data_IF_570579120846
#
_entry.id   IF_570579120846
#
_cell.length_a   1.000
_cell.length_b   1.000
_cell.length_c   1.000
_cell.angle_alpha   90.00
_cell.angle_beta   90.00
_cell.angle_gamma   90.00
#
_symmetry.space_group_name_H-M   'P 1'
#
loop_
_entity.id
_entity.type
_entity.pdbx_description
1 polymer ?
#
# COMPACT_ATOMS: atom_id res chain seq x y z
N UNK A 1 -22.21 -3.03 2.21
CA UNK A 1 -21.24 -2.22 2.48
C UNK A 1 -20.49 -3.19 3.38
N UNK A 2 -20.94 -3.47 4.34
CA UNK A 2 -20.47 -4.15 5.83
C UNK A 2 -19.24 -5.53 4.85
N UNK A 3 -20.14 -6.32 4.22
CA UNK A 3 -19.41 -7.13 3.55
C UNK A 3 -18.19 -6.70 2.70
N UNK A 4 -18.05 -5.98 2.31
CA UNK A 4 -17.04 -5.41 1.35
C UNK A 4 -15.75 -5.13 2.14
N UNK A 5 -16.51 -4.08 3.23
CA UNK A 5 -15.53 -3.47 3.91
C UNK A 5 -14.11 -5.32 4.73
N UNK A 6 -15.43 -5.79 5.35
CA UNK A 6 -15.11 -7.23 5.84
C UNK A 6 -14.15 -7.81 4.80
N UNK A 7 -14.18 -7.65 3.54
CA UNK A 7 -13.55 -8.93 2.74
C UNK A 7 -12.06 -8.14 2.68
N UNK A 8 -12.38 -6.91 2.46
CA UNK A 8 -10.91 -5.69 2.00
C UNK A 8 -10.67 -5.96 3.68
N UNK A 9 -10.84 -5.95 4.69
CA UNK A 9 -10.42 -5.94 5.90
C UNK A 9 -9.38 -7.15 6.10
N UNK A 10 -10.46 -8.37 5.74
CA UNK A 10 -9.31 -9.66 5.36
C UNK A 10 -8.49 -9.79 4.58
N UNK A 11 -8.59 -8.66 3.48
CA UNK A 11 -7.00 -8.88 2.35
C UNK A 11 -5.86 -7.92 3.11
N UNK A 12 -5.84 -7.01 3.80
CA UNK A 12 -4.93 -6.23 4.47
C UNK A 12 -4.85 -6.57 5.85
N UNK A 13 -5.46 -7.54 6.54
CA UNK A 13 -4.89 -8.44 7.51
C UNK A 13 -4.13 -8.81 7.48
N UNK A 14 -4.65 -9.70 6.49
CA UNK A 14 -3.27 -11.16 5.71
C UNK A 14 -2.39 -10.95 5.11
N UNK A 15 -2.09 -9.60 4.56
CA UNK A 15 -0.85 -8.97 4.07
C UNK A 15 -0.02 -8.55 5.12
N UNK A 16 -0.58 -8.00 6.29
CA UNK A 16 -0.35 -7.66 7.45
C UNK A 16 0.64 -8.64 8.39
N UNK A 17 -0.45 -9.93 8.38
CA UNK A 17 0.26 -10.95 8.99
C UNK A 17 1.28 -11.70 8.33
N UNK A 18 1.51 -11.87 6.94
CA UNK A 18 2.12 -12.59 6.38
C UNK A 18 3.47 -11.70 6.09
N UNK A 19 3.67 -9.93 6.63
CA UNK A 19 4.53 -9.54 6.57
C UNK A 19 5.52 -9.22 7.75
N UNK A 20 4.45 -9.33 8.95
CA UNK A 20 4.78 -8.97 10.04
C UNK A 20 5.90 -10.29 10.53
N UNK A 21 5.78 -11.44 9.91
CA UNK A 21 6.77 -12.63 9.97
C UNK A 21 7.59 -12.92 9.20
N UNK A 22 7.96 -11.62 8.49
CA UNK A 22 8.84 -12.08 7.56
C UNK A 22 10.59 -11.38 8.56
N UNK A 23 11.52 -12.14 8.00
CA UNK A 23 13.04 -11.94 8.61
C UNK A 23 13.80 -11.08 7.91
N UNK A 24 13.25 -10.59 7.18
CA UNK A 24 13.84 -9.28 6.52
C UNK A 24 14.07 -8.34 7.30
N UNK A 25 15.21 -7.42 7.68
CA UNK A 25 15.64 -6.40 8.55
C UNK A 25 15.09 -5.10 8.06
N UNK A 26 14.98 -4.58 6.83
CA UNK A 26 14.69 -3.81 5.94
C UNK A 26 13.25 -3.46 6.14
N UNK A 27 12.79 -2.70 6.26
CA UNK A 27 11.20 -2.18 5.88
C UNK A 27 11.25 -1.97 4.87
N UNK A 28 11.67 -1.38 3.77
CA UNK A 28 11.43 -1.29 2.59
C UNK A 28 11.65 -2.58 1.59
N UNK A 29 12.08 -3.56 2.19
CA UNK A 29 11.72 -4.98 1.52
C UNK A 29 10.76 -5.75 2.35
N UNK A 30 10.40 -5.26 3.30
CA UNK A 30 9.05 -5.99 3.91
C UNK A 30 8.05 -5.70 3.24
N UNK A 31 7.92 -4.59 3.31
CA UNK A 31 6.74 -3.69 2.52
C UNK A 31 7.02 -3.25 0.41
N UNK A 32 8.15 -3.76 0.31
CA UNK A 32 8.14 -3.82 -1.01
C UNK A 32 7.18 -3.69 -1.97
N UNK A 33 6.82 -3.10 -3.05
CA UNK A 33 6.23 -2.78 -4.21
C UNK A 33 5.67 -4.48 -4.66
N UNK A 34 6.72 -4.99 -5.19
CA UNK A 34 6.17 -6.70 -5.32
C UNK A 34 5.65 -7.32 -4.29
N UNK A 35 6.16 -7.23 -3.18
CA UNK A 35 5.92 -8.45 -2.23
C UNK A 35 3.73 -7.83 -1.83
N UNK A 36 4.38 -6.48 -1.43
CA UNK A 36 2.27 -6.02 -1.65
C UNK A 36 1.75 -6.16 -2.71
N UNK A 37 2.27 -5.88 -3.82
CA UNK A 37 1.01 -6.72 -4.87
C UNK A 37 0.86 -7.94 -5.23
N UNK A 38 1.61 -9.19 -4.27
CA UNK A 38 1.55 -10.34 -4.38
C UNK A 38 0.08 -10.39 -3.36
N UNK A 39 0.47 -9.64 -1.63
CA UNK A 39 0.20 -9.67 -0.42
C UNK A 39 -1.45 -9.21 -0.67
N UNK A 40 -1.16 -7.99 -1.02
CA UNK A 40 -2.83 -7.38 -1.18
C UNK A 40 -3.12 -7.16 -2.57
N UNK A 41 -2.46 -6.79 -3.48
CA UNK A 41 -2.76 -6.30 -4.93
C UNK A 41 -3.22 -7.56 -5.88
N UNK A 42 -2.66 -8.34 -5.82
CA UNK A 42 -3.48 -9.57 -6.61
C UNK A 42 -4.85 -10.25 -5.89
N UNK A 43 -4.91 -10.44 -4.27
CA UNK A 43 -5.92 -10.19 -3.52
C UNK A 43 -7.29 -9.39 -4.27
N UNK A 44 -6.90 -8.46 -4.28
CA UNK A 44 -7.67 -6.75 -4.49
C UNK A 44 -8.00 -7.43 -5.93
N UNK A 45 -7.32 -7.76 -6.73
CA UNK A 45 -7.89 -7.36 -8.19
C UNK A 45 -9.03 -8.74 -8.27
N UNK A 46 -8.29 -9.92 -7.92
CA UNK A 46 -9.66 -10.92 -7.71
C UNK A 46 -10.71 -10.77 -7.32
N UNK A 47 -10.76 -9.89 -5.98
CA UNK A 47 -11.95 -9.54 -5.33
C UNK A 47 -12.66 -8.51 -6.24
N UNK A 48 -12.47 -7.89 -6.85
CA UNK A 48 -13.01 -6.63 -7.91
C UNK A 48 -13.33 -7.38 -9.42
N UNK A 49 -12.86 -8.28 -9.57
CA UNK A 49 -13.89 -9.40 -10.49
C UNK A 49 -14.55 -10.22 -10.17
N UNK A 50 -14.56 -10.51 -9.02
CA UNK A 50 -15.64 -11.68 -8.51
C UNK A 50 -17.36 -10.93 -8.94
N UNK A 51 -17.59 -12.12 -9.61
CA UNK A 51 -18.69 -12.41 -10.08
C UNK A 51 -19.25 -11.20 -11.45
N UNK A 52 -18.04 -10.78 -12.07
CA UNK A 52 -17.91 -10.75 -12.92
C UNK A 52 -17.63 -12.05 -14.06
N UNK A 53 -18.34 -11.90 -15.45
CA UNK A 53 -17.82 -12.67 -16.39
C UNK A 53 -16.71 -13.39 -16.73
N UNK A 54 -16.02 -14.23 -17.49
CA UNK A 54 -14.33 -14.91 -17.71
C UNK A 54 -14.15 -13.46 -19.07
N UNK A 55 -15.21 -13.00 -19.65
CA UNK A 55 -15.28 -12.84 -20.96
C UNK A 55 -14.63 -11.05 -20.52
N UNK A 56 -15.55 -10.77 -19.69
CA UNK A 56 -15.19 -9.13 -19.01
C UNK A 56 -13.71 -8.92 -18.53
N UNK A 57 -13.39 -9.78 -17.83
CA UNK A 57 -11.84 -9.90 -17.17
C UNK A 57 -10.88 -10.20 -18.29
N UNK A 58 -11.05 -11.13 -19.23
CA UNK A 58 -10.12 -11.47 -20.44
C UNK A 58 -10.24 -9.76 -21.04
N UNK A 59 -11.21 -8.97 -21.63
CA UNK A 59 -11.58 -7.73 -22.34
C UNK A 59 -10.33 -6.69 -21.57
N UNK A 60 -10.94 -6.41 -20.30
CA UNK A 60 -10.49 -5.46 -18.99
C UNK A 60 -9.00 -5.29 -19.36
N UNK A 61 -8.28 -7.01 -19.34
CA UNK A 61 -7.08 -7.31 -19.16
C UNK A 61 -6.42 -7.25 -20.62
N UNK A 62 -6.91 -7.07 -21.80
CA UNK A 62 -6.76 -7.36 -23.11
C UNK A 62 -6.25 -5.51 -23.69
N UNK A 63 -5.25 -5.84 -24.38
CA UNK A 63 -4.48 -4.50 -25.37
C UNK A 63 -5.80 -4.18 -26.28
N UNK A 64 -6.65 -4.68 -26.54
CA UNK A 64 -8.17 -4.27 -26.80
C UNK A 64 -8.87 -3.14 -25.73
N UNK A 65 -8.81 -3.31 -24.90
CA UNK A 65 -9.35 -1.91 -24.07
C UNK A 65 -8.70 -0.90 -24.67
N UNK A 66 -8.93 -0.26 -26.22
CA UNK A 66 -8.84 0.57 -27.08
C UNK A 66 -9.07 1.18 -26.27
N UNK A 67 -8.95 1.80 -25.35
CA UNK A 67 -9.39 4.17 -25.23
C UNK A 67 -8.48 4.66 -26.15
N UNK A 68 -9.73 5.43 -26.39
CA UNK A 68 -9.78 6.33 -27.79
C UNK A 68 -8.67 7.22 -27.21
N UNK A 69 -8.40 7.30 -26.30
CA UNK A 69 -7.08 7.97 -26.39
C UNK A 69 -5.71 7.31 -25.12
N UNK A 70 -4.79 7.94 -25.62
CA UNK A 70 -3.45 7.26 -25.03
C UNK A 70 -3.42 7.41 -23.77
N UNK A 71 -3.21 6.22 -22.72
CA UNK A 71 -2.92 7.15 -21.05
C UNK A 71 -1.50 7.06 -20.42
N UNK A 72 -0.64 7.03 -21.47
CA UNK A 72 0.91 6.97 -20.89
C UNK A 72 1.44 7.99 -20.40
N UNK A 73 1.69 8.06 -19.42
CA UNK A 73 2.18 9.17 -18.72
C UNK A 73 3.73 9.17 -18.97
N UNK A 74 3.99 10.35 -19.17
CA UNK A 74 5.61 11.12 -19.52
C UNK A 74 6.17 11.65 -18.85
N UNK A 75 7.38 10.71 -18.10
CA UNK A 75 8.04 11.11 -16.69
C UNK A 75 8.87 12.38 -17.83
N UNK A 76 9.50 13.25 -16.57
CA UNK A 76 11.15 13.48 -16.89
C UNK A 76 11.84 13.06 -17.86
N UNK A 77 12.62 13.74 -18.41
CA UNK A 77 13.22 13.12 -19.96
C UNK A 77 12.75 12.64 -20.75
N UNK A 78 11.53 12.26 -20.57
CA UNK A 78 11.05 11.53 -21.92
C UNK A 78 10.92 12.02 -23.64
N UNK A 79 11.02 11.88 -24.63
CA UNK A 79 10.56 12.35 -25.68
C UNK A 79 9.33 12.40 -25.66
N UNK A 80 9.33 13.82 -26.03
CA UNK A 80 7.63 14.05 -26.60
C UNK A 80 7.54 14.58 -28.50
N UNK A 81 6.75 14.45 -28.98
CA UNK A 81 6.61 14.50 -30.36
C UNK A 81 5.34 15.52 -30.74
N UNK A 82 5.73 16.82 -31.29
CA UNK A 82 4.78 17.71 -31.27
C UNK A 82 4.46 17.87 -32.99
N UNK A 83 3.05 17.58 -33.52
CA UNK A 83 3.11 18.11 -34.98
C UNK A 83 3.07 19.09 -35.00
N UNK A 84 3.51 20.04 -35.82
CA UNK A 84 3.50 21.57 -36.35
C UNK A 84 2.21 21.82 -37.08
N UNK A 85 2.02 21.27 -38.21
CA UNK A 85 0.68 21.10 -39.16
C UNK A 85 -0.62 20.92 -37.99
N UNK A 86 -0.06 19.50 -37.22
CA UNK A 86 -1.51 19.70 -37.11
C UNK A 86 -1.95 19.79 -34.91
N UNK A 87 -0.94 20.39 -34.51
CA UNK A 87 -1.31 20.80 -33.52
C UNK A 87 -2.93 21.79 -33.37
N UNK A 88 -3.62 21.64 -32.23
CA UNK A 88 -4.08 23.33 -32.15
C UNK A 88 -3.36 24.74 -31.67
N UNK A 89 -2.59 24.34 -30.69
CA UNK A 89 -1.43 24.85 -29.91
C UNK A 89 -0.58 24.10 -29.20
N UNK A 90 0.16 24.85 -28.66
CA UNK A 90 1.84 24.53 -27.83
C UNK A 90 1.78 22.83 -26.96
N UNK A 91 0.21 22.28 -27.23
CA UNK A 91 -0.31 21.30 -25.94
C UNK A 91 -0.37 20.39 -26.72
N UNK A 92 -0.63 20.19 -27.35
CA UNK A 92 -0.48 18.71 -28.43
C UNK A 92 0.98 17.89 -28.68
N UNK A 93 0.96 17.09 -27.64
CA UNK A 93 2.02 16.14 -27.52
C UNK A 93 1.75 14.32 -27.36
N UNK A 94 2.82 13.68 -28.18
CA UNK A 94 2.36 12.51 -28.88
C UNK A 94 3.78 11.52 -27.84
N UNK A 95 3.69 10.23 -27.67
CA UNK A 95 4.68 9.92 -26.94
C UNK A 95 5.26 8.84 -28.43
N UNK A 96 6.22 8.46 -28.17
CA UNK A 96 6.97 7.84 -29.34
C UNK A 96 6.08 6.91 -30.33
N UNK A 97 5.56 5.73 -29.31
CA UNK A 97 4.74 4.59 -30.00
C UNK A 97 3.51 5.47 -30.63
N UNK A 98 2.95 6.28 -29.94
CA UNK A 98 1.61 7.32 -31.09
C UNK A 98 1.88 8.08 -32.44
N UNK A 99 2.91 8.51 -31.94
CA UNK A 99 3.53 9.41 -32.80
C UNK A 99 4.11 8.56 -34.52
N UNK A 100 4.74 7.52 -33.84
CA UNK A 100 5.26 6.78 -35.11
C UNK A 100 4.34 6.08 -35.54
N UNK A 101 3.48 5.77 -35.17
CA UNK A 101 2.12 4.85 -36.02
C UNK A 101 0.91 5.82 -36.39
N UNK A 102 1.01 7.28 -36.07
CA UNK A 102 0.26 8.12 -36.45
C UNK A 102 0.80 8.96 -37.94
N UNK A 103 -0.44 9.57 -38.80
CA UNK A 103 0.43 9.94 -39.86
C UNK A 103 1.14 11.54 -39.24
N UNK A 104 0.93 11.71 -38.36
CA UNK A 104 2.02 12.48 -37.94
C UNK A 104 3.41 13.02 -38.09
N UNK A 105 3.49 11.20 -38.36
CA UNK A 105 5.19 10.76 -38.11
C UNK A 105 5.59 11.61 -39.62
N UNK A 106 4.81 12.08 -40.99
CA UNK A 106 5.18 12.36 -41.97
C UNK A 106 4.99 13.94 -42.02
N UNK A 107 4.33 14.39 -40.76
CA UNK A 107 4.63 15.75 -40.96
C UNK A 107 5.43 16.73 -40.62
N UNK A 108 5.39 17.93 -40.84
CA UNK A 108 6.52 18.69 -39.98
C UNK A 108 6.34 18.70 -38.20
N UNK A 109 7.65 17.78 -37.44
CA UNK A 109 7.15 17.79 -36.16
C UNK A 109 8.54 17.98 -35.41
N UNK A 110 8.52 18.59 -34.23
CA UNK A 110 9.15 18.84 -33.51
C UNK A 110 9.68 17.75 -32.02
N UNK A 111 10.64 17.30 -31.97
CA UNK A 111 11.51 16.40 -31.09
C UNK A 111 12.01 17.76 -29.45
N UNK A 112 11.23 17.43 -28.45
CA UNK A 112 11.49 18.02 -27.44
C UNK A 112 11.60 16.79 -25.96
N UNK A 113 12.81 17.40 -25.53
CA UNK A 113 13.49 16.11 -24.07
C UNK A 113 11.80 17.01 -22.71
N UNK A 114 11.35 16.45 -22.19
CA UNK A 114 10.37 16.88 -21.53
C UNK A 114 11.18 17.52 -19.84
N UNK A 115 11.24 18.34 -19.73
CA UNK A 115 12.23 18.72 -18.13
C UNK A 115 11.72 18.64 -16.69
N UNK A 116 10.75 18.89 -16.68
CA UNK A 116 9.79 18.96 -14.99
C UNK A 116 8.81 18.68 -14.84
N UNK A 117 7.83 18.55 -15.83
CA UNK A 117 6.34 18.20 -15.27
C UNK A 117 5.49 16.66 -16.20
N UNK A 118 5.12 16.02 -15.28
CA UNK A 118 4.46 15.16 -15.61
C UNK A 118 3.36 15.19 -16.72
N UNK A 119 3.30 14.91 -18.14
CA UNK A 119 2.39 14.78 -18.96
C UNK A 119 1.85 13.54 -19.57
N UNK A 120 0.09 13.53 -19.90
CA UNK A 120 -0.58 12.41 -20.76
C UNK A 120 0.05 12.76 -22.35
N UNK A 121 0.17 11.46 -22.99
CA UNK A 121 0.21 11.68 -24.14
C UNK A 121 -1.32 11.50 -25.28
N UNK A 122 -1.23 13.14 -25.67
CA UNK A 122 -2.15 13.96 -26.11
C UNK A 122 -2.99 12.99 -27.74
N UNK A 123 -2.43 11.86 -28.05
CA UNK A 123 -3.05 11.27 -28.82
C UNK A 123 -4.78 10.61 -28.27
N UNK A 124 -5.92 10.77 -29.28
CA UNK A 124 -6.92 10.74 -29.09
C UNK A 124 -7.76 11.96 -27.94
N UNK A 125 -7.05 13.11 -27.71
CA UNK A 125 -7.92 14.13 -27.54
C UNK A 125 -8.14 15.04 -28.55
N UNK A 126 -9.07 14.82 -28.83
CA UNK A 126 -10.08 16.62 -30.07
C UNK A 126 -9.07 17.14 -29.64
N UNK A 127 -9.34 18.01 -28.47
CA UNK A 127 -9.23 19.44 -28.14
C UNK A 127 -6.89 19.69 -28.57
N UNK A 128 -6.51 18.87 -28.57
CA UNK A 128 -5.20 18.95 -29.14
C UNK A 128 -4.66 18.40 -30.13
N UNK A 129 -5.67 18.34 -31.13
CA UNK A 129 -5.23 18.26 -32.62
C UNK A 129 -6.16 19.04 -33.34
N UNK A 130 -5.65 19.88 -34.91
CA UNK A 130 -6.76 20.64 -35.65
C UNK A 130 -7.00 19.19 -36.63
N UNK A 131 -6.64 18.19 -36.94
CA UNK A 131 -6.79 16.67 -37.95
C UNK A 131 -6.36 15.94 -36.95
N UNK A 132 -6.63 14.84 -37.37
CA UNK A 132 -6.04 13.24 -36.84
C UNK A 132 -5.83 12.93 -35.23
N UNK A 133 -6.99 13.09 -34.63
CA UNK A 133 -6.60 13.28 -32.98
C UNK A 133 -5.66 11.92 -32.71
N UNK A 134 -5.97 10.77 -33.00
CA UNK A 134 -6.28 9.53 -33.03
C UNK A 134 -5.04 8.83 -34.04
N UNK A 135 -4.16 7.83 -33.59
CA UNK A 135 -3.40 7.02 -34.06
C UNK A 135 -4.03 5.59 -34.30
N UNK A 136 -3.82 4.54 -35.27
CA UNK A 136 -4.39 3.41 -35.26
C UNK A 136 -4.67 2.56 -34.13
N UNK A 137 -3.77 2.83 -33.06
CA UNK A 137 -3.95 1.99 -31.91
C UNK A 137 -5.54 2.50 -30.90
N UNK A 138 -5.60 3.67 -31.31
CA UNK A 138 -6.77 4.66 -30.50
C UNK A 138 -7.78 5.24 -31.21
N UNK A 139 -8.10 4.26 -32.40
CA UNK A 139 -9.43 4.47 -33.20
C UNK A 139 -10.39 4.32 -32.46
N UNK A 140 -11.22 4.58 -31.98
CA UNK A 140 -12.39 4.13 -31.77
C UNK A 140 -13.12 2.53 -32.71
N UNK A 141 -13.00 1.59 -32.23
CA UNK A 141 -13.39 0.27 -32.30
C UNK A 141 -15.20 0.71 -32.66
N UNK A 142 -15.76 0.11 -33.77
CA UNK A 142 -17.29 0.28 -33.47
C UNK A 142 -17.82 -0.98 -32.60
N UNK A 143 -17.04 -1.44 -31.40
CA UNK A 143 -17.49 -2.15 -30.42
C UNK A 143 -18.59 -1.14 -29.82
N UNK A 144 -19.81 -2.11 -29.00
CA UNK A 144 -20.63 -1.23 -28.25
C UNK A 144 -19.80 -1.09 -26.82
N UNK A 145 -20.05 0.29 -27.01
CA UNK A 145 -19.61 1.08 -25.62
C UNK A 145 -19.58 -0.15 -24.46
N UNK A 146 -18.82 -0.51 -23.95
CA UNK A 146 -18.95 -1.39 -22.87
C UNK A 146 -19.18 -1.11 -21.52
N UNK A 147 -20.27 -1.68 -21.07
CA UNK A 147 -20.83 -1.44 -20.16
C UNK A 147 -20.58 -1.93 -19.38
N UNK A 148 -19.40 -1.43 -18.13
CA UNK A 148 -18.76 -2.00 -17.20
C UNK A 148 -19.79 -2.70 -16.32
N UNK A 149 -19.48 -3.73 -15.99
CA UNK A 149 -20.69 -4.68 -15.34
C UNK A 149 -21.05 -4.22 -13.73
N UNK A 150 -22.23 -3.97 -13.37
CA UNK A 150 -22.81 -3.65 -12.02
C UNK A 150 -21.63 -3.54 -10.77
N UNK A 151 -21.76 -5.17 -10.58
CA UNK A 151 -21.19 -5.47 -9.76
C UNK A 151 -19.82 -5.01 -9.38
N UNK A 152 -19.01 -4.83 -10.64
CA UNK A 152 -17.64 -4.51 -10.98
C UNK A 152 -17.46 -3.02 -10.54
N UNK A 153 -18.18 -2.41 -10.67
CA UNK A 153 -18.62 -0.55 -10.73
C UNK A 153 -18.82 -0.47 -9.33
N UNK A 154 -19.65 -1.17 -8.66
CA UNK A 154 -19.90 -0.91 -6.92
C UNK A 154 -19.01 -1.32 -6.60
N UNK A 155 -18.29 -2.70 -6.26
CA UNK A 155 -16.99 -2.99 -5.62
C UNK A 155 -15.89 -1.93 -6.02
N UNK A 156 -15.53 -1.12 -6.81
CA UNK A 156 -14.61 -0.44 -7.52
C UNK A 156 -15.20 0.76 -6.38
N UNK A 157 -15.87 1.18 -6.74
CA UNK A 157 -16.61 2.86 -5.52
C UNK A 157 -16.74 2.16 -4.01
N UNK A 158 -17.37 1.20 -3.99
CA UNK A 158 -16.58 1.09 -2.47
C UNK A 158 -15.38 0.87 -1.77
N UNK A 159 -14.62 -0.44 -2.38
CA UNK A 159 -12.72 0.31 -2.30
C UNK A 159 -12.02 1.25 -2.37
N UNK A 160 -12.91 2.28 -3.08
CA UNK A 160 -12.48 3.36 -3.19
C UNK A 160 -12.68 4.24 -2.36
N UNK A 161 -13.74 4.54 -1.37
CA UNK A 161 -14.47 4.91 -0.58
C UNK A 161 -14.16 4.46 0.54
N UNK A 162 -13.36 3.33 0.46
CA UNK A 162 -12.84 2.84 2.20
C UNK A 162 -11.22 3.17 2.16
N UNK A 163 -10.92 3.02 0.94
CA UNK A 163 -9.33 3.58 1.10
C UNK A 163 -9.35 4.69 1.58
N UNK A 164 -10.09 5.79 0.76
CA UNK A 164 -10.07 7.17 1.26
C UNK A 164 -10.58 7.44 2.47
N UNK A 165 -11.30 6.58 3.44
CA UNK A 165 -11.50 6.38 4.66
C UNK A 165 -10.12 5.91 5.68
N UNK A 166 -9.28 5.02 5.33
CA UNK A 166 -8.46 4.90 5.68
C UNK A 166 -7.34 6.20 5.96
N UNK A 167 -7.69 6.81 4.22
CA UNK A 167 -6.22 7.97 4.55
C UNK A 167 -6.55 8.89 5.05
N UNK A 168 -7.74 9.27 5.58
CA UNK A 168 -8.49 10.08 6.30
C UNK A 168 -7.95 9.77 7.47
N UNK A 169 -8.15 8.69 8.21
CA UNK A 169 -7.86 8.20 9.57
C UNK A 169 -6.48 8.23 9.96
N UNK A 170 -5.61 7.84 8.72
CA UNK A 170 -3.80 8.27 9.01
C UNK A 170 -3.54 9.25 8.70
N UNK A 171 -4.47 10.52 8.43
CA UNK A 171 -3.58 11.68 8.26
C UNK A 171 -4.15 12.60 9.57
N UNK A 172 -4.74 12.12 10.24
CA UNK A 172 -5.63 12.70 11.60
C UNK A 172 -4.57 13.22 12.12
N UNK A 173 -4.36 14.26 13.14
CA UNK A 173 -3.26 14.53 14.07
C UNK A 173 -3.37 13.25 15.50
N UNK A 174 -4.79 12.73 15.64
CA UNK A 174 -4.53 11.93 16.77
C UNK A 174 -4.45 10.82 16.04
N UNK A 175 -2.89 9.65 16.52
CA UNK A 175 -2.35 8.87 15.57
C UNK A 175 -3.54 7.45 16.43
N UNK A 176 -4.30 7.71 17.69
CA UNK A 176 -4.37 6.50 18.08
C UNK A 176 -6.26 6.32 17.63
N UNK A 177 -6.56 7.36 16.17
CA UNK A 177 -7.74 6.99 15.94
C UNK A 177 -7.35 5.83 14.79
N UNK A 178 -6.50 5.51 14.35
CA UNK A 178 -5.92 4.81 13.15
C UNK A 178 -5.83 3.47 13.73
N UNK A 179 -5.04 3.38 14.77
CA UNK A 179 -4.34 2.56 15.82
C UNK A 179 -5.97 1.50 16.54
N UNK A 180 -6.87 2.94 16.83
CA UNK A 180 -8.06 1.92 17.29
C UNK A 180 -8.92 1.13 16.55
N UNK A 181 -8.82 2.04 14.80
CA UNK A 181 -9.39 0.83 13.82
C UNK A 181 -8.67 -0.20 13.94
N UNK A 182 -6.96 -0.59 13.66
CA UNK A 182 -6.41 -1.10 13.36
C UNK A 182 -6.61 -2.60 14.45
N UNK A 183 -6.46 -1.87 15.56
CA UNK A 183 -7.30 -3.09 16.24
C UNK A 183 -8.20 -3.90 16.50
N UNK A 184 -9.49 -3.31 16.07
CA UNK A 184 -10.95 -3.44 15.83
C UNK A 184 -11.03 -4.32 14.41
N UNK A 185 -10.36 -3.95 13.72
CA UNK A 185 -10.26 -4.49 12.46
C UNK A 185 -9.37 -6.24 12.96
N UNK A 186 -7.96 -6.11 13.58
CA UNK A 186 -7.78 -7.50 13.73
C UNK A 186 -8.78 -8.05 14.75
N UNK A 187 -9.54 -7.58 15.51
CA UNK A 187 -10.16 -8.28 16.56
C UNK A 187 -11.33 -8.87 16.15
N UNK A 188 -11.68 -8.19 14.64
CA UNK A 188 -12.74 -8.41 13.94
C UNK A 188 -12.57 -9.87 13.25
N UNK A 189 -11.30 -9.54 13.03
CA UNK A 189 -11.00 -11.13 11.58
C UNK A 189 -10.34 -12.41 12.23
N UNK A 190 -9.86 -12.28 13.47
CA UNK A 190 -9.61 -13.14 14.79
C UNK A 190 -10.50 -13.84 14.90
N UNK A 191 -11.71 -12.57 15.50
CA UNK A 191 -13.40 -13.60 15.77
C UNK A 191 -13.83 -14.58 15.32
N UNK A 192 -14.03 -14.24 13.58
CA UNK A 192 -14.32 -14.28 12.71
C UNK A 192 -13.36 -15.60 11.87
N UNK A 193 -12.13 -15.75 12.26
CA UNK A 193 -11.60 -17.25 11.58
C UNK A 193 -12.00 -18.31 12.78
N UNK A 194 -11.63 -18.02 14.07
CA UNK A 194 -11.45 -18.73 15.71
C UNK A 194 -13.16 -18.85 15.64
N UNK A 195 -13.84 -18.50 15.21
CA UNK A 195 -15.14 -19.45 15.68
C UNK A 195 -15.68 -20.50 14.45
N UNK A 196 -14.76 -20.45 13.91
CA UNK A 196 -14.71 -21.88 12.80
C UNK A 196 -13.68 -22.83 13.61
N UNK A 197 -13.60 -22.63 14.63
CA UNK A 197 -13.02 -23.97 15.63
C UNK A 197 -13.41 -24.21 16.34
N UNK A 198 -14.61 -25.07 16.74
CA UNK A 198 -15.34 -25.70 17.44
C UNK A 198 -14.41 -25.81 18.97
N UNK A 199 -14.62 -25.38 19.65
CA UNK A 199 -14.16 -25.62 21.70
C UNK A 199 -13.75 -26.72 21.87
N UNK A 200 -12.96 -27.33 22.08
CA UNK A 200 -12.68 -28.53 23.37
C UNK A 200 -11.32 -28.04 23.69
N UNK A 201 -11.28 -27.07 24.64
CA UNK A 201 -10.52 -27.51 26.02
C UNK A 201 -10.48 -26.36 26.89
N UNK A 202 -11.27 -26.47 27.83
CA UNK A 202 -11.19 -25.87 29.28
C UNK A 202 -10.41 -24.60 29.67
N UNK A 203 -10.79 -23.41 28.74
CA UNK A 203 -9.75 -22.42 29.58
C UNK A 203 -10.02 -21.94 31.36
N UNK A 204 -8.81 -22.22 31.32
CA UNK A 204 -8.13 -22.54 33.13
C UNK A 204 -7.88 -20.72 32.71
N UNK A 205 -8.69 -20.31 33.57
CA UNK A 205 -8.57 -18.77 34.05
C UNK A 205 -7.30 -17.89 34.40
N UNK A 206 -6.22 -18.80 34.27
CA UNK A 206 -4.66 -17.89 34.45
C UNK A 206 -4.00 -17.69 33.71
N UNK A 207 -4.42 -18.18 32.11
CA UNK A 207 -3.71 -18.36 31.10
C UNK A 207 -4.14 -17.30 29.88
N UNK A 208 -5.31 -16.31 30.52
CA UNK A 208 -6.03 -15.25 29.90
C UNK A 208 -4.74 -14.10 29.34
N UNK A 209 -4.45 -13.85 30.76
CA UNK A 209 -3.70 -12.30 30.86
C UNK A 209 -2.25 -12.58 30.43
N UNK A 210 -1.51 -13.89 30.28
CA UNK A 210 -0.66 -14.06 29.83
C UNK A 210 -0.40 -13.92 28.19
N UNK A 211 -1.67 -14.77 27.35
CA UNK A 211 -1.68 -14.91 26.42
C UNK A 211 -2.29 -13.40 25.76
N UNK A 212 -2.08 -12.42 26.24
CA UNK A 212 -2.73 -10.66 25.89
C UNK A 212 -1.76 -9.95 25.75
N UNK A 213 -0.27 -10.76 26.24
CA UNK A 213 0.63 -9.68 26.51
C UNK A 213 1.68 -10.21 25.92
N UNK A 214 1.83 -11.74 25.65
CA UNK A 214 2.81 -12.48 25.00
C UNK A 214 3.27 -12.46 22.91
N UNK A 215 2.19 -11.44 22.64
CA UNK A 215 2.71 -10.90 21.44
C UNK A 215 2.70 -9.55 21.37
N UNK A 216 2.49 -8.94 22.25
CA UNK A 216 3.28 -7.25 21.63
C UNK A 216 4.47 -7.04 21.53
N UNK A 217 4.70 -6.52 20.74
CA UNK A 217 5.75 -5.42 19.96
C UNK A 217 5.78 -4.39 20.27
N UNK A 218 6.77 -3.95 21.67
CA UNK A 218 6.73 -2.46 21.59
C UNK A 218 8.16 -2.18 20.53
N UNK A 219 7.30 -1.10 19.76
CA UNK A 219 8.28 0.00 19.44
C UNK A 219 8.99 0.92 19.73
N UNK A 220 10.24 0.98 19.89
CA UNK A 220 10.84 2.29 21.12
C UNK A 220 11.39 3.53 20.32
N UNK A 221 10.96 4.32 19.76
CA UNK A 221 11.10 5.38 19.72
C UNK A 221 11.73 6.24 20.42
N UNK A 222 13.13 6.74 20.66
CA UNK A 222 13.69 7.77 21.60
C UNK A 222 12.84 9.35 21.38
N UNK A 223 12.26 9.35 22.40
CA UNK A 223 11.60 11.37 22.48
C UNK A 223 12.48 12.03 22.86
N UNK A 224 12.96 12.98 21.99
CA UNK A 224 13.41 14.35 22.20
C UNK A 224 14.74 14.45 22.54
N UNK A 225 15.68 15.96 21.79
CA UNK A 225 16.91 15.79 21.88
C UNK A 225 17.51 15.94 23.45
N UNK A 226 16.86 15.92 24.34
CA UNK A 226 17.09 15.92 25.89
C UNK A 226 17.89 14.58 26.19
N UNK A 227 17.40 13.69 26.00
CA UNK A 227 18.31 12.28 26.42
C UNK A 227 19.53 11.74 25.49
N UNK A 228 20.69 12.06 25.92
CA UNK A 228 22.37 11.13 25.41
C UNK A 228 21.64 9.88 25.28
N UNK A 229 21.74 9.18 23.70
CA UNK A 229 21.90 8.33 23.09
C UNK A 229 22.08 7.02 23.93
N UNK A 230 23.47 7.51 24.47
CA UNK A 230 24.15 6.54 25.05
C UNK A 230 23.64 6.21 26.46
N UNK A 231 23.06 7.08 27.35
CA UNK A 231 22.30 7.26 28.35
C UNK A 231 20.82 5.98 28.29
N UNK A 232 20.32 6.34 27.39
CA UNK A 232 19.03 5.52 27.16
C UNK A 232 19.64 3.93 26.60
N UNK A 233 20.64 3.73 26.22
CA UNK A 233 21.31 2.40 25.58
C UNK A 233 21.64 1.82 27.41
N UNK A 234 22.38 2.48 27.93
CA UNK A 234 22.67 2.25 29.11
C UNK A 234 21.77 1.77 30.37
N UNK A 235 20.17 2.21 30.17
CA UNK A 235 19.39 2.22 30.95
C UNK A 235 18.76 0.90 30.11
N UNK A 236 18.34 0.56 28.89
CA UNK A 236 18.39 -0.38 28.32
C UNK A 236 18.83 -2.00 28.75
N UNK A 237 20.32 -1.93 28.71
CA UNK A 237 21.32 -2.89 29.19
C UNK A 237 21.27 -3.10 30.57
N UNK A 238 20.97 -2.37 31.83
CA UNK A 238 20.60 -2.39 33.01
C UNK A 238 19.39 -3.37 33.48
N UNK A 239 18.18 -2.62 32.30
CA UNK A 239 16.48 -3.74 33.15
C UNK A 239 16.81 -5.11 32.28
N UNK A 240 18.11 -5.17 31.31
CA UNK A 240 18.44 -6.43 30.86
C UNK A 240 19.17 -7.56 31.95
N UNK A 241 19.95 -6.94 32.34
CA UNK A 241 20.78 -7.41 32.87
C UNK A 241 19.75 -7.65 34.94
N UNK A 242 19.02 -7.19 34.68
CA UNK A 242 18.20 -7.73 35.71
C UNK A 242 17.08 -8.57 35.22
N UNK A 243 17.22 -8.60 33.98
CA UNK A 243 16.25 -9.62 33.86
C UNK A 243 16.79 -11.19 33.76
N UNK A 244 17.71 -11.60 33.39
CA UNK A 244 18.65 -12.71 33.17
C UNK A 244 18.87 -13.58 31.78
N UNK A 245 18.09 -12.78 30.46
CA UNK A 245 17.77 -13.76 29.57
C UNK A 245 18.60 -13.30 28.48
N UNK A 246 19.56 -13.96 27.74
CA UNK A 246 20.47 -13.56 26.54
C UNK A 246 19.88 -13.58 25.17
N UNK A 247 19.15 -12.62 25.12
CA UNK A 247 18.71 -12.26 23.82
C UNK A 247 19.57 -10.70 23.46
N UNK A 248 20.24 -10.97 22.31
CA UNK A 248 21.21 -10.07 21.68
C UNK A 248 20.45 -8.52 21.21
N UNK A 249 20.35 -7.62 21.87
CA UNK A 249 19.85 -6.20 21.32
C UNK A 249 20.78 -5.88 20.66
N UNK A 250 20.72 -5.90 19.52
CA UNK A 250 21.89 -4.99 18.72
C UNK A 250 21.59 -3.85 18.51
N UNK A 251 22.83 -3.33 19.22
CA UNK A 251 22.75 -1.59 19.63
C UNK A 251 23.54 -0.58 18.80
N UNK A 252 23.75 -1.19 17.31
CA UNK A 252 23.66 -0.87 16.21
C UNK A 252 22.72 -0.94 15.62
N UNK A 253 21.30 -1.32 16.07
CA UNK A 253 19.87 -0.73 14.92
C UNK A 253 19.17 0.66 15.94
N UNK A 254 20.08 0.50 16.99
CA UNK A 254 19.33 2.23 17.62
C UNK A 254 19.98 3.48 17.02
N UNK A 255 21.47 3.20 16.88
CA UNK A 255 22.37 3.53 16.25
C UNK A 255 22.30 4.56 14.73
N UNK A 256 21.79 3.21 14.02
CA UNK A 256 21.44 3.49 12.44
C UNK A 256 20.14 3.78 12.09
N UNK A 257 19.48 3.45 12.61
CA UNK A 257 18.08 3.41 12.66
C UNK A 257 17.06 4.51 13.16
N UNK A 258 17.43 4.40 14.53
CA UNK A 258 16.65 5.74 15.26
C UNK A 258 15.71 5.02 16.28
N UNK A 259 15.78 3.89 16.41
CA UNK A 259 14.78 2.68 17.08
C UNK A 259 15.21 1.46 17.39
N UNK A 260 14.97 0.64 18.02
CA UNK A 260 15.10 -1.03 18.52
C UNK A 260 13.79 -1.89 18.88
N UNK A 261 13.98 -2.65 18.49
CA UNK A 261 12.65 -3.71 19.06
C UNK A 261 13.77 -4.36 20.09
N UNK A 262 12.36 -4.35 21.13
CA UNK A 262 12.42 -5.41 22.25
C UNK A 262 11.57 -6.10 22.16
N UNK A 263 11.36 -7.43 22.34
CA UNK A 263 10.81 -8.75 22.56
C UNK A 263 10.27 -8.46 24.32
N UNK A 264 8.92 -8.87 24.59
CA UNK A 264 8.46 -8.36 25.42
C UNK A 264 8.58 -9.96 26.15
N UNK A 265 9.11 -9.70 27.75
CA UNK A 265 9.49 -11.18 28.47
C UNK A 265 7.93 -11.76 28.98
N UNK A 266 8.05 -12.94 28.95
CA UNK A 266 6.86 -13.77 29.16
C UNK A 266 6.63 -13.69 30.71
N UNK A 267 7.30 -13.13 31.59
CA UNK A 267 7.08 -13.13 33.03
C UNK A 267 6.64 -11.57 33.69
N UNK A 268 5.37 -11.66 34.03
CA UNK A 268 4.59 -10.82 34.88
C UNK A 268 5.27 -10.12 35.82
N UNK A 269 6.11 -11.37 36.68
CA UNK A 269 7.01 -10.98 38.14
C UNK A 269 8.07 -10.06 37.45
N UNK A 270 8.61 -10.82 36.82
CA UNK A 270 9.97 -9.50 36.30
C UNK A 270 9.40 -8.40 36.28
N UNK A 271 8.34 -8.39 34.96
CA UNK A 271 8.43 -6.69 34.15
C UNK A 271 7.83 -5.95 35.47
N UNK A 272 6.88 -6.21 36.84
CA UNK A 272 6.74 -5.59 37.89
C UNK A 272 7.74 -5.03 38.28
N UNK A 273 9.04 -5.99 38.72
CA UNK A 273 10.26 -5.59 39.37
C UNK A 273 11.26 -4.54 38.55
N UNK A 274 11.19 -4.77 37.26
CA UNK A 274 11.35 -3.57 36.40
C UNK A 274 10.60 -2.28 36.16
N UNK A 275 9.44 -2.23 36.40
CA UNK A 275 8.85 -0.80 36.73
C UNK A 275 9.12 -0.12 37.68
N UNK A 276 9.55 -0.72 39.07
CA UNK A 276 9.60 -0.18 40.56
C UNK A 276 11.03 0.46 40.09
N UNK A 277 12.20 -0.16 39.68
CA UNK A 277 13.20 0.62 39.24
C UNK A 277 13.19 1.57 38.41
N UNK A 278 12.77 1.48 37.39
CA UNK A 278 12.36 2.85 36.64
C UNK A 278 11.73 4.04 37.12
N UNK A 279 11.08 3.61 38.75
CA UNK A 279 10.55 5.14 39.37
C UNK A 279 11.45 5.32 40.27
N UNK A 280 12.71 4.94 40.80
CA UNK A 280 13.58 5.68 41.28
C UNK A 280 15.09 6.36 40.99
N UNK A 281 14.62 6.00 39.47
CA UNK A 281 15.28 6.72 38.85
C UNK A 281 15.04 8.41 38.44
#
# INVERSE_FOLDING_TARGET
>A
MEDIKSRLDSIIINGLLVTSNDTEIDVSQVYGKNKLMKLVGVPLENYIFEGCDLDFKQWFQSKECNLEACTKVLTPYSFIYTCLDCRVNEIGHACEDCFRRSVHFYHEHELRCYDSIYKTCDCGHLDAWKSHPTCPKHIKAERSEGVLPEPFISKLTYIIQYLCQLFEEICTENDSIFDNHMENMLETYLRAKCSNLIPNQEKSSLNAEIDANCRKSCLLIPYDDTFDLDEFIDCLKIIREISGEGGYVDTNDMNEQGYAWVLYLSDVEKCKKSQRINREI
#
